data_IF_670994786353
#
_entry.id   IF_670994786353
#
_cell.length_a   1.000
_cell.length_b   1.000
_cell.length_c   1.000
_cell.angle_alpha   90.00
_cell.angle_beta   90.00
_cell.angle_gamma   90.00
#
_symmetry.space_group_name_H-M   'P 1'
#
loop_
_entity.id
_entity.type
_entity.pdbx_description
1 polymer ?
#
# COMPACT_ATOMS: atom_id res chain seq x y z
N UNK A 1 -4.36 29.24 2.61
CA UNK A 1 -3.87 28.05 1.84
C UNK A 1 -4.23 26.88 2.72
N UNK A 2 -5.00 25.58 2.39
CA UNK A 2 -5.16 23.99 3.35
C UNK A 2 -3.27 23.24 2.73
N UNK A 3 -2.76 23.62 4.29
CA UNK A 3 -1.45 22.85 4.34
C UNK A 3 -1.76 21.11 3.80
N UNK A 4 -0.60 20.76 3.04
CA UNK A 4 -0.76 19.61 2.59
C UNK A 4 0.66 18.51 3.22
N UNK A 5 -0.14 17.14 3.61
CA UNK A 5 0.57 16.12 4.31
C UNK A 5 0.29 14.95 3.65
N UNK A 6 1.74 14.09 3.38
CA UNK A 6 1.85 12.99 3.08
C UNK A 6 2.04 11.66 3.68
N UNK A 7 1.13 11.00 3.62
CA UNK A 7 0.64 9.44 4.90
C UNK A 7 1.35 8.29 4.58
N UNK A 8 2.09 7.55 4.74
CA UNK A 8 2.11 5.99 4.51
C UNK A 8 0.64 5.30 5.07
N UNK A 9 -0.35 4.81 4.11
CA UNK A 9 -0.98 4.43 4.66
C UNK A 9 -1.31 2.64 4.40
N UNK A 10 0.29 2.51 4.12
CA UNK A 10 1.13 1.14 4.15
C UNK A 10 1.61 0.49 5.81
N UNK A 11 1.42 -0.70 6.27
CA UNK A 11 2.04 -1.47 6.89
C UNK A 11 2.29 -2.80 6.87
N UNK A 12 3.17 -3.58 5.94
CA UNK A 12 2.74 -4.87 5.49
C UNK A 12 3.75 -5.75 6.58
N UNK A 13 3.13 -6.38 7.30
CA UNK A 13 3.90 -7.41 8.24
C UNK A 13 3.62 -8.78 7.82
N UNK A 14 5.25 -9.66 7.97
CA UNK A 14 4.69 -10.51 8.07
C UNK A 14 4.73 -11.44 9.91
N UNK A 15 5.57 -10.88 10.69
CA UNK A 15 5.64 -10.92 12.43
C UNK A 15 4.73 -9.47 12.86
N UNK A 16 4.02 -9.64 13.45
CA UNK A 16 3.08 -8.58 13.76
C UNK A 16 3.39 -7.89 15.00
N UNK A 17 4.37 -6.40 15.05
CA UNK A 17 4.32 -6.21 16.17
C UNK A 17 4.21 -4.48 15.81
N UNK A 18 3.76 -3.93 17.47
CA UNK A 18 3.74 -2.18 17.23
C UNK A 18 2.18 -1.57 16.37
N UNK A 19 2.73 -0.52 15.59
CA UNK A 19 1.73 -0.17 14.77
C UNK A 19 1.87 -1.10 13.23
N UNK A 20 1.03 -1.68 13.05
CA UNK A 20 0.66 -2.32 11.74
C UNK A 20 -0.75 -2.47 10.98
N UNK A 21 -0.67 -2.07 9.63
CA UNK A 21 -2.06 -2.12 8.92
C UNK A 21 -2.65 -3.40 8.55
N UNK A 22 -1.47 -3.94 7.70
CA UNK A 22 -1.74 -5.49 7.07
C UNK A 22 -0.79 -6.21 7.82
N UNK A 23 -1.13 -7.70 7.71
CA UNK A 23 -0.88 -9.03 8.68
C UNK A 23 -0.72 -9.80 7.51
N UNK A 24 0.59 -10.95 7.28
CA UNK A 24 0.53 -11.76 6.22
C UNK A 24 0.72 -13.12 7.09
N UNK A 25 0.42 -14.02 7.15
CA UNK A 25 0.16 -15.45 7.30
C UNK A 25 0.15 -16.36 6.34
N UNK A 26 1.50 -16.81 5.82
CA UNK A 26 1.21 -17.43 4.39
C UNK A 26 0.77 -16.77 3.20
N UNK A 27 0.03 -16.87 1.99
CA UNK A 27 -0.82 -16.44 1.18
C UNK A 27 -2.13 -15.91 1.69
N UNK A 28 -2.69 -15.45 3.03
CA UNK A 28 -3.27 -14.77 3.61
C UNK A 28 -3.00 -13.45 4.18
N UNK A 29 -3.76 -12.04 3.33
CA UNK A 29 -3.16 -10.87 3.96
C UNK A 29 -4.65 -10.75 4.80
N UNK A 30 -4.21 -10.04 6.07
CA UNK A 30 -5.09 -9.82 7.23
C UNK A 30 -4.92 -8.55 7.44
N UNK A 31 -6.42 -7.44 7.09
CA UNK A 31 -6.34 -6.07 7.64
C UNK A 31 -6.36 -6.00 9.24
N UNK A 32 -5.84 -5.42 9.86
CA UNK A 32 -5.86 -4.83 11.50
C UNK A 32 -6.65 -3.47 11.41
N UNK A 33 -7.58 -4.12 11.64
CA UNK A 33 -8.81 -2.50 12.66
C UNK A 33 -8.86 -2.71 13.79
N UNK A 34 -7.39 -2.84 14.54
CA UNK A 34 -7.32 -2.43 15.54
C UNK A 34 -7.17 -0.89 16.36
N UNK A 35 -6.82 -1.01 17.30
CA UNK A 35 -6.40 0.29 17.94
C UNK A 35 -4.60 0.70 17.49
N UNK A 36 -4.07 -0.17 17.50
CA UNK A 36 -2.41 -0.45 17.05
C UNK A 36 -2.51 -0.44 14.84
N UNK A 37 -3.65 -0.57 14.04
CA UNK A 37 -3.70 -0.68 13.07
C UNK A 37 -4.59 0.26 12.74
N UNK A 38 -5.65 0.28 12.15
CA UNK A 38 -6.36 1.54 10.91
C UNK A 38 -7.02 2.46 12.12
N UNK A 39 -7.30 1.95 13.33
CA UNK A 39 -7.93 2.71 14.40
C UNK A 39 -6.28 3.42 15.16
N UNK A 40 -5.50 3.35 14.42
CA UNK A 40 -4.12 4.15 14.52
C UNK A 40 -3.74 5.64 13.58
N UNK A 41 -4.86 4.92 12.23
CA UNK A 41 -4.47 6.11 11.11
C UNK A 41 -5.79 6.73 11.53
N UNK A 42 -7.02 6.22 12.28
CA UNK A 42 -7.78 7.42 12.70
C UNK A 42 -7.53 8.73 12.98
N UNK A 43 -6.71 8.71 14.15
CA UNK A 43 -5.94 9.39 15.07
C UNK A 43 -5.46 10.44 14.27
N UNK A 44 -4.58 9.77 13.34
CA UNK A 44 -4.05 10.63 12.31
C UNK A 44 -4.40 11.84 11.19
N UNK A 45 -5.70 11.20 10.88
CA UNK A 45 -6.95 11.41 9.97
C UNK A 45 -7.42 12.52 10.61
N UNK A 46 -8.09 12.56 11.91
CA UNK A 46 -8.89 13.19 12.68
C UNK A 46 -7.83 14.48 12.81
N UNK A 47 -6.20 13.86 13.67
CA UNK A 47 -5.66 15.44 14.03
C UNK A 47 -4.84 16.29 12.34
N UNK A 48 -5.28 15.75 11.62
CA UNK A 48 -4.79 16.49 10.23
C UNK A 48 -6.28 17.22 10.44
N UNK A 49 -7.38 16.81 10.24
CA UNK A 49 -8.72 17.31 10.17
C UNK A 49 -9.20 18.72 10.99
N UNK A 50 -8.54 18.34 12.28
CA UNK A 50 -8.49 19.63 12.89
C UNK A 50 -8.01 20.46 12.85
N UNK A 51 -6.23 20.46 12.64
CA UNK A 51 -5.32 21.03 12.23
C UNK A 51 -5.45 21.81 10.72
N UNK A 52 -6.33 21.38 10.16
CA UNK A 52 -6.94 21.97 8.61
C UNK A 52 -6.07 21.68 7.72
N UNK A 53 -5.33 20.44 7.93
CA UNK A 53 -4.52 19.89 7.15
C UNK A 53 -5.23 18.65 5.85
N UNK A 54 -4.39 18.56 4.56
CA UNK A 54 -5.23 17.65 3.91
C UNK A 54 -4.09 16.53 3.52
N UNK A 55 -4.89 15.06 3.52
CA UNK A 55 -3.85 14.51 3.60
C UNK A 55 -3.57 13.54 2.27
N UNK A 56 -2.71 13.17 1.59
CA UNK A 56 -2.35 12.66 0.58
C UNK A 56 -1.90 11.18 1.30
N UNK A 57 -2.82 9.66 1.01
CA UNK A 57 -2.49 8.69 1.59
C UNK A 57 -2.12 7.97 0.61
N UNK A 58 -1.12 7.32 0.81
CA UNK A 58 -0.34 6.30 -0.18
C UNK A 58 -0.32 4.63 0.59
N UNK A 59 -0.89 3.90 -0.56
CA UNK A 59 -1.44 2.95 -0.02
C UNK A 59 -0.92 1.39 -0.37
N UNK A 60 0.35 1.62 -0.58
CA UNK A 60 1.90 0.32 -0.76
C UNK A 60 3.31 1.01 -0.54
N UNK A 61 4.41 0.27 -0.83
CA UNK A 61 5.22 0.64 -1.46
C UNK A 61 6.01 -0.20 -2.10
N UNK A 62 7.02 0.68 -2.85
CA UNK A 62 7.91 -0.17 -3.95
C UNK A 62 9.12 -0.61 -2.97
N UNK A 63 9.66 -0.09 -1.91
CA UNK A 63 10.83 -0.52 -1.09
C UNK A 63 9.93 -1.65 0.00
N UNK A 64 11.43 -2.14 0.58
CA UNK A 64 10.96 -3.03 1.63
C UNK A 64 10.84 -2.19 3.14
N UNK A 65 11.01 -1.38 3.32
CA UNK A 65 10.17 -0.16 4.38
C UNK A 65 9.14 -0.54 4.49
N UNK A 66 8.45 -0.74 5.82
CA UNK A 66 7.23 -1.10 6.56
C UNK A 66 6.94 -2.11 5.36
N UNK A 67 7.57 -3.22 4.82
CA UNK A 67 7.16 -4.57 4.46
C UNK A 67 7.04 -4.10 2.64
N UNK A 68 6.47 -3.50 1.78
CA UNK A 68 5.46 -3.10 0.78
C UNK A 68 5.30 -3.89 -0.33
N UNK A 69 5.33 -3.70 -1.22
CA UNK A 69 5.47 -5.02 -2.70
C UNK A 69 5.84 -6.65 -2.52
N UNK A 70 7.08 -6.19 -1.95
CA UNK A 70 8.18 -7.69 -1.53
C UNK A 70 7.38 -8.91 -0.93
N UNK A 71 6.77 -8.12 0.14
CA UNK A 71 5.96 -9.02 0.83
C UNK A 71 4.30 -9.69 0.63
N UNK A 72 4.09 -8.73 -0.22
CA UNK A 72 2.73 -9.72 -1.00
C UNK A 72 3.37 -10.92 -1.81
N UNK A 73 4.44 -10.43 -2.95
CA UNK A 73 5.26 -11.26 -3.80
C UNK A 73 5.74 -12.88 -3.17
N UNK A 74 6.36 -12.32 -2.19
CA UNK A 74 7.34 -13.50 -1.29
C UNK A 74 6.30 -14.34 -0.59
N UNK A 75 5.21 -13.70 -0.25
CA UNK A 75 3.86 -14.43 0.60
C UNK A 75 3.08 -14.84 0.02
N UNK A 76 2.54 -14.95 -1.85
CA UNK A 76 1.98 -15.09 -2.80
C UNK A 76 3.01 -16.42 -3.55
N UNK A 77 4.18 -16.58 -3.15
CA UNK A 77 5.36 -17.36 -3.87
C UNK A 77 6.05 -16.90 -5.18
N UNK A 78 5.84 -15.57 -4.80
CA UNK A 78 6.99 -14.96 -6.35
C UNK A 78 8.29 -14.78 -5.83
N UNK A 79 9.01 -14.52 -6.65
CA UNK A 79 10.55 -13.82 -6.89
C UNK A 79 10.84 -12.28 -7.60
N UNK A 80 9.69 -12.04 -8.15
CA UNK A 80 10.37 -10.40 -8.88
C UNK A 80 9.30 -9.54 -8.43
N UNK A 81 9.91 -8.41 -7.60
CA UNK A 81 9.20 -7.14 -7.31
C UNK A 81 8.20 -7.01 -8.68
N UNK A 82 8.07 -6.85 -10.04
CA UNK A 82 6.94 -6.88 -10.80
C UNK A 82 6.16 -7.60 -10.54
N UNK A 83 5.91 -8.74 -10.03
CA UNK A 83 4.72 -9.50 -10.07
C UNK A 83 3.58 -9.33 -8.95
N UNK A 84 4.09 -8.16 -8.46
CA UNK A 84 2.35 -7.42 -7.72
C UNK A 84 2.09 -6.75 -8.81
N UNK A 85 2.77 -6.45 -9.75
CA UNK A 85 1.97 -6.13 -10.88
C UNK A 85 1.22 -6.09 -11.94
N UNK A 86 1.29 -7.76 -11.92
CA UNK A 86 0.89 -8.65 -12.73
C UNK A 86 0.05 -9.71 -12.55
N UNK A 87 0.08 -10.38 -11.06
CA UNK A 87 -0.32 -11.43 -10.50
C UNK A 87 -1.51 -11.04 -9.84
N UNK A 88 -2.67 -11.69 -10.55
CA UNK A 88 -4.05 -11.39 -10.26
C UNK A 88 -4.36 -12.01 -8.61
N UNK A 89 -3.59 -12.79 -8.21
CA UNK A 89 -3.84 -13.10 -6.48
C UNK A 89 -3.02 -11.60 -5.75
N UNK A 90 -1.90 -11.31 -6.16
CA UNK A 90 -1.52 -10.00 -5.91
C UNK A 90 -2.17 -8.03 -5.92
N UNK A 91 -2.73 -8.75 -7.06
CA UNK A 91 -3.53 -7.54 -7.61
C UNK A 91 -4.90 -7.55 -6.73
N UNK A 92 -5.55 -8.62 -6.22
CA UNK A 92 -6.65 -8.89 -5.76
C UNK A 92 -6.70 -8.77 -4.07
N UNK A 93 -5.24 -9.22 -3.53
CA UNK A 93 -5.06 -8.61 -1.90
C UNK A 93 -4.66 -7.19 -1.99
N UNK A 94 -4.17 -6.44 -3.11
CA UNK A 94 -4.07 -5.08 -2.82
C UNK A 94 -5.52 -4.51 -2.77
N UNK A 95 -6.19 -4.41 -3.99
CA UNK A 95 -7.77 -4.49 -3.96
C UNK A 95 -8.34 -4.69 -2.93
N UNK A 96 -8.19 -5.59 -1.79
CA UNK A 96 -8.63 -5.91 -0.59
C UNK A 96 -8.33 -4.90 0.04
N UNK A 97 -6.62 -5.00 0.89
CA UNK A 97 -6.43 -3.82 1.22
C UNK A 97 -7.03 -2.46 0.79
N UNK A 98 -6.97 -1.82 0.07
CA UNK A 98 -7.60 -0.76 -0.63
C UNK A 98 -8.89 -0.62 -0.25
N UNK A 99 -9.82 -1.31 -0.55
CA UNK A 99 -11.23 -1.31 0.34
C UNK A 99 -11.32 -1.01 1.12
N UNK A 100 -10.59 -1.67 1.99
CA UNK A 100 -10.58 -1.55 3.30
C UNK A 100 -10.06 -0.25 4.15
N UNK A 101 -9.06 0.69 3.10
CA UNK A 101 -8.63 1.83 3.63
C UNK A 101 -9.86 2.99 3.24
N UNK A 102 -10.04 2.52 2.03
CA UNK A 102 -10.97 3.76 0.69
C UNK A 102 -12.15 3.51 1.79
N UNK A 103 -12.89 2.48 2.29
CA UNK A 103 -14.24 2.38 2.59
C UNK A 103 -14.44 3.30 4.39
N UNK A 104 -13.24 3.15 4.82
CA UNK A 104 -13.34 3.84 6.11
C UNK A 104 -12.97 5.05 5.96
N UNK A 105 -12.28 6.02 4.91
CA UNK A 105 -12.25 7.23 5.04
C UNK A 105 -12.55 8.32 3.66
N UNK A 106 -13.75 7.49 2.96
CA UNK A 106 -13.94 7.41 1.76
C UNK A 106 -14.92 9.18 1.74
N UNK A 107 -15.69 9.43 3.18
CA UNK A 107 -16.40 10.70 3.55
C UNK A 107 -15.70 11.76 4.30
N UNK A 108 -14.54 11.58 4.20
CA UNK A 108 -13.66 11.89 5.33
C UNK A 108 -13.02 13.57 4.62
N UNK A 109 -13.17 14.84 5.00
CA UNK A 109 -13.16 15.70 4.26
C UNK A 109 -11.48 16.04 4.46
N UNK A 110 -10.73 15.62 5.10
CA UNK A 110 -9.52 15.21 5.44
C UNK A 110 -8.69 14.91 4.41
N UNK A 111 -9.09 13.88 3.72
CA UNK A 111 -8.38 13.42 2.39
C UNK A 111 -7.94 14.30 1.11
N UNK A 112 -7.09 14.67 0.97
CA UNK A 112 -6.91 15.38 -0.65
C UNK A 112 -6.64 14.37 -1.80
N UNK A 113 -5.83 12.99 -1.61
CA UNK A 113 -5.85 12.14 -2.86
C UNK A 113 -5.53 10.64 -1.82
N UNK A 114 -6.04 9.99 -2.70
CA UNK A 114 -5.28 7.87 -2.72
C UNK A 114 -4.08 8.15 -3.80
N UNK A 115 -2.80 7.91 -2.99
CA UNK A 115 -1.83 7.50 -3.59
C UNK A 115 -1.04 6.06 -4.03
N UNK A 116 -1.64 5.24 -5.12
CA UNK A 116 -1.53 4.19 -5.26
C UNK A 116 -0.16 3.45 -5.37
N UNK A 117 1.11 3.94 -4.59
CA UNK A 117 2.04 3.64 -4.53
C UNK A 117 3.04 4.77 -4.31
N UNK A 118 4.10 4.55 -3.56
CA UNK A 118 5.51 4.72 -3.21
C UNK A 118 6.34 4.51 -4.15
N UNK A 119 6.25 5.39 -5.01
CA UNK A 119 7.53 5.43 -5.93
C UNK A 119 8.19 3.78 -6.88
N UNK A 120 6.76 3.77 -7.63
CA UNK A 120 6.19 2.45 -8.34
C UNK A 120 7.70 2.38 -9.35
N UNK A 121 8.32 0.96 -9.16
CA UNK A 121 9.73 0.56 -10.39
C UNK A 121 9.16 -0.84 -10.77
N UNK A 122 10.32 -1.21 -11.42
CA UNK A 122 10.12 -3.08 -11.85
C UNK A 122 10.61 -3.70 -10.91
N UNK A 123 11.99 -3.16 -10.31
CA UNK A 123 12.48 -3.78 -9.10
C UNK A 123 12.34 -3.24 -7.90
N UNK A 124 12.31 -3.80 -6.70
CA UNK A 124 12.65 -3.36 -5.74
C UNK A 124 13.27 -1.73 -5.23
N UNK A 125 14.82 -2.59 -5.64
CA UNK A 125 16.13 -1.65 -6.40
C UNK A 125 16.88 -1.91 -5.09
N UNK A 126 16.39 -1.90 -3.59
CA UNK A 126 17.57 -2.42 -3.12
C UNK A 126 17.75 -3.78 -3.18
N UNK A 127 19.29 -3.64 -2.71
CA UNK A 127 20.40 -5.01 -2.63
C UNK A 127 19.94 -6.34 -1.93
N UNK A 128 18.36 -6.18 -1.12
CA UNK A 128 17.88 -6.84 -0.16
C UNK A 128 16.72 -7.00 -0.64
N UNK A 129 15.96 -6.11 -1.50
CA UNK A 129 14.46 -6.57 -1.96
C UNK A 129 14.79 -7.60 -3.61
N UNK A 130 13.54 -7.71 -3.53
CA UNK A 130 12.94 -8.39 -5.32
C UNK A 130 13.56 -7.32 -6.31
N UNK A 131 14.06 -8.23 -7.43
CA UNK A 131 14.91 -7.89 -8.40
C UNK A 131 13.31 -8.26 -9.49
N UNK A 132 13.62 -6.88 -10.41
CA UNK A 132 12.91 -7.11 -11.62
C UNK A 132 13.31 -8.71 -12.43
N UNK A 133 11.68 -8.94 -13.34
CA UNK A 133 11.68 -9.71 -13.74
C UNK A 133 12.21 -9.44 -15.30
N UNK A 134 12.43 -10.13 -16.17
CA UNK A 134 13.00 -10.31 -17.73
C UNK A 134 11.84 -9.68 -18.44
N UNK A 135 10.90 -9.48 -17.67
CA UNK A 135 9.19 -9.02 -18.67
C UNK A 135 8.62 -7.70 -18.90
N UNK A 136 8.96 -6.75 -17.12
CA UNK A 136 8.95 -6.11 -16.20
C UNK A 136 9.17 -4.47 -17.66
N UNK A 137 8.37 -3.68 -18.25
CA UNK A 137 8.73 -2.81 -18.95
C UNK A 137 7.43 -1.67 -18.23
N UNK A 138 7.54 -0.53 -18.94
CA UNK A 138 6.36 0.75 -18.64
C UNK A 138 5.52 0.69 -18.92
N UNK A 139 5.07 -0.55 -19.72
CA UNK A 139 3.36 -1.08 -19.79
C UNK A 139 3.30 -1.89 -18.50
N UNK A 140 3.89 -2.75 -18.37
CA UNK A 140 3.49 -3.50 -16.94
C UNK A 140 2.94 -2.18 -16.00
N UNK A 141 3.61 -0.71 -15.50
CA UNK A 141 3.26 -0.37 -14.51
C UNK A 141 2.05 0.06 -14.79
N UNK A 142 1.87 0.71 -16.26
CA UNK A 142 0.84 1.31 -16.50
C UNK A 142 -0.19 0.76 -16.54
N UNK A 143 -0.61 -0.52 -17.42
CA UNK A 143 -1.75 -1.16 -17.41
C UNK A 143 -2.32 -1.44 -15.72
N UNK A 144 -1.37 -1.41 -14.77
CA UNK A 144 -1.42 -1.79 -13.50
C UNK A 144 -2.19 -0.25 -12.83
N UNK A 145 -1.55 0.40 -12.85
CA UNK A 145 -1.88 1.66 -12.38
C UNK A 145 -3.48 2.14 -13.01
N UNK A 146 -3.50 1.79 -14.32
CA UNK A 146 -5.27 1.98 -15.05
C UNK A 146 -6.22 1.10 -14.16
N UNK A 147 -5.72 0.07 -14.08
CA UNK A 147 -6.90 -0.94 -13.29
C UNK A 147 -6.71 -0.80 -12.32
N UNK A 148 -5.73 0.24 -11.44
CA UNK A 148 -5.70 0.40 -10.22
C UNK A 148 -6.57 1.63 -9.56
N UNK A 149 -7.05 2.64 -10.45
CA UNK A 149 -7.26 3.63 -10.79
C UNK A 149 -8.75 3.82 -11.16
N UNK A 150 -8.87 2.95 -11.62
CA UNK A 150 -10.73 2.54 -12.05
C UNK A 150 -10.58 3.32 -13.69
N UNK A 151 -9.29 3.70 -14.26
CA UNK A 151 -9.32 4.76 -15.36
C UNK A 151 -9.43 3.49 -16.65
#
# INVERSE_FOLDING_TARGET
>A
MASKGLMWGFNDVTSPSGIYYQSWSGQTGTVNYGSNGLGHMDTVVQAAWDAGVKLIITLVNNWGDYGGMDVYVKQLGGSYNDQFYTWDTAKTAYKKYVNAVISRYKVSFAIMAWELCNECRCANGDSSGLPASSSCNTWTIINWASEMSGD
#
